data_IF_868060121338
#
_entry.id   IF_868060121338
#
_cell.length_a   1.000
_cell.length_b   1.000
_cell.length_c   1.000
_cell.angle_alpha   90.00
_cell.angle_beta   90.00
_cell.angle_gamma   90.00
#
_symmetry.space_group_name_H-M   'P 1'
#
loop_
_entity.id
_entity.type
_entity.pdbx_description
1 polymer ?
#
# COMPACT_ATOMS: atom_id res chain seq x y z
N UNK A 1 -12.40 21.57 18.33
CA UNK A 1 -12.82 21.39 17.07
C UNK A 1 -11.88 20.59 16.68
N UNK A 2 -10.71 20.28 16.07
CA UNK A 2 -9.63 19.73 15.58
C UNK A 2 -9.43 18.40 16.22
N UNK A 3 -9.50 18.40 17.76
CA UNK A 3 -8.97 17.23 18.41
C UNK A 3 -10.69 16.43 18.74
N UNK A 4 -11.47 16.86 18.42
CA UNK A 4 -12.95 16.55 18.34
C UNK A 4 -13.21 15.39 17.30
N UNK A 5 -12.74 15.72 16.34
CA UNK A 5 -12.41 15.16 14.86
C UNK A 5 -12.11 14.50 14.75
N UNK A 6 -10.51 14.47 15.33
CA UNK A 6 -10.14 13.31 15.16
C UNK A 6 -10.35 12.22 16.50
N UNK A 7 -11.13 12.36 17.29
CA UNK A 7 -11.90 11.35 18.57
C UNK A 7 -12.63 10.40 17.87
N UNK A 8 -13.42 11.41 16.89
CA UNK A 8 -14.69 10.78 15.89
C UNK A 8 -14.58 10.06 15.14
N UNK A 9 -13.70 10.83 14.38
CA UNK A 9 -12.61 9.49 13.13
C UNK A 9 -12.20 8.90 13.02
N UNK A 10 -10.91 8.88 14.07
CA UNK A 10 -9.97 7.83 14.59
C UNK A 10 -9.03 7.65 13.48
N UNK A 11 -8.40 8.70 12.63
CA UNK A 11 -7.73 8.66 11.12
C UNK A 11 -6.39 8.03 11.51
N UNK A 12 -6.25 7.06 10.78
CA UNK A 12 -4.74 6.69 10.19
C UNK A 12 -3.71 7.51 10.00
N UNK A 13 -3.78 8.39 9.53
CA UNK A 13 -2.92 9.64 8.90
C UNK A 13 -3.61 10.73 8.87
N UNK A 14 -2.88 11.89 9.86
CA UNK A 14 -2.40 13.11 9.99
C UNK A 14 -2.45 13.88 9.28
N UNK A 15 -2.47 14.55 8.52
CA UNK A 15 -1.53 15.70 7.83
C UNK A 15 -1.93 17.45 8.60
N UNK A 16 -0.61 17.61 9.27
CA UNK A 16 -1.12 19.08 9.68
C UNK A 16 -0.10 20.21 10.08
N UNK A 17 -0.60 21.48 9.32
CA UNK A 17 0.63 22.15 9.75
C UNK A 17 0.70 22.63 11.43
N UNK A 18 2.18 23.57 11.60
CA UNK A 18 2.37 23.21 12.63
C UNK A 18 1.62 24.59 13.43
N UNK A 19 1.72 25.82 11.76
CA UNK A 19 1.30 27.19 12.29
C UNK A 19 -0.29 27.17 11.72
N UNK A 20 -1.42 26.93 12.55
CA UNK A 20 -2.72 27.57 11.82
C UNK A 20 -3.19 28.43 12.59
N UNK A 21 -4.41 29.21 11.87
CA UNK A 21 -4.56 30.86 12.05
C UNK A 21 -4.96 30.94 13.65
N UNK A 22 -5.66 30.14 14.31
CA UNK A 22 -6.92 29.82 15.25
C UNK A 22 -6.18 28.93 16.18
N UNK A 23 -5.11 27.83 15.90
CA UNK A 23 -4.45 26.84 16.71
C UNK A 23 -3.21 26.48 16.38
N UNK A 24 -2.26 25.87 17.32
CA UNK A 24 -1.10 25.38 17.17
C UNK A 24 -1.01 23.84 16.65
N UNK A 25 -0.38 23.85 15.33
CA UNK A 25 -0.88 21.91 14.86
C UNK A 25 0.12 21.12 16.22
N UNK A 26 1.05 21.63 16.94
CA UNK A 26 2.43 21.10 18.07
C UNK A 26 1.30 20.96 19.14
N UNK A 27 0.23 21.54 19.48
CA UNK A 27 -0.81 21.12 20.83
C UNK A 27 -1.82 20.14 20.58
N UNK A 28 -2.29 20.37 19.02
CA UNK A 28 -2.86 19.13 18.48
C UNK A 28 -1.86 17.76 18.76
N UNK A 29 -0.78 17.60 17.87
CA UNK A 29 -0.18 16.32 18.31
C UNK A 29 -0.19 15.83 19.53
N UNK A 30 0.50 16.94 20.69
CA UNK A 30 0.41 16.48 22.10
C UNK A 30 -0.42 15.77 22.48
N UNK A 31 -1.82 16.34 22.51
CA UNK A 31 -2.85 15.95 22.71
C UNK A 31 -2.90 14.24 22.46
N UNK A 32 -2.96 14.52 21.05
CA UNK A 32 -3.57 13.25 20.39
C UNK A 32 -2.08 11.82 21.41
N UNK A 33 -1.00 12.26 21.35
CA UNK A 33 0.24 11.64 21.59
C UNK A 33 -0.38 11.12 22.99
N UNK A 34 -0.69 11.64 24.21
CA UNK A 34 -1.33 11.41 25.37
C UNK A 34 -2.05 10.09 25.57
N UNK A 35 -2.71 9.67 24.25
CA UNK A 35 -3.62 8.46 24.00
C UNK A 35 -3.39 7.71 22.92
N UNK A 36 -2.81 8.10 22.05
CA UNK A 36 -2.28 7.42 20.85
C UNK A 36 -1.12 7.72 20.43
N UNK A 37 -0.02 6.49 20.10
CA UNK A 37 1.28 6.34 19.49
C UNK A 37 1.79 6.00 18.03
N UNK A 38 0.21 5.18 17.38
CA UNK A 38 -0.20 4.60 16.15
C UNK A 38 -0.31 5.53 15.51
N UNK A 39 -0.85 6.54 15.33
CA UNK A 39 -1.56 7.49 14.05
C UNK A 39 -0.83 8.03 13.54
N UNK A 40 -0.67 7.45 12.64
CA UNK A 40 0.24 8.54 11.34
C UNK A 40 0.75 9.87 11.19
N UNK A 41 1.56 10.68 11.79
CA UNK A 41 1.34 12.33 12.11
C UNK A 41 2.73 13.03 11.11
N UNK A 42 2.06 13.63 10.18
CA UNK A 42 2.69 14.32 9.10
C UNK A 42 2.54 15.39 9.64
N UNK A 43 4.05 16.42 9.89
CA UNK A 43 4.16 17.86 9.60
C UNK A 43 4.31 18.62 9.04
N UNK A 44 3.35 19.63 8.43
CA UNK A 44 3.63 20.49 7.25
C UNK A 44 4.64 21.74 8.44
N UNK A 45 5.71 22.57 8.27
CA UNK A 45 6.21 23.54 8.41
C UNK A 45 7.18 24.51 7.46
N UNK A 46 7.41 25.57 8.00
CA UNK A 46 7.85 26.59 6.97
C UNK A 46 9.38 27.19 7.71
N UNK A 47 9.48 26.27 9.28
CA UNK A 47 10.61 26.29 9.84
C UNK A 47 11.64 25.46 9.92
N UNK A 48 12.65 25.69 9.17
CA UNK A 48 13.74 24.77 9.69
C UNK A 48 14.92 24.87 10.87
N UNK A 49 14.03 25.82 11.85
CA UNK A 49 14.53 25.91 13.29
C UNK A 49 14.82 24.40 14.01
N UNK A 50 15.94 24.48 14.25
CA UNK A 50 16.34 23.32 15.06
C UNK A 50 15.57 23.04 16.42
N UNK A 51 15.21 24.00 17.54
CA UNK A 51 14.16 23.80 18.40
C UNK A 51 13.16 23.43 18.58
N UNK A 52 12.32 23.62 16.96
CA UNK A 52 11.07 22.93 16.34
C UNK A 52 11.11 21.55 15.85
N UNK A 53 12.86 20.88 15.28
CA UNK A 53 12.67 19.90 14.89
C UNK A 53 13.02 18.78 15.92
N UNK A 54 13.55 19.41 17.56
CA UNK A 54 13.91 18.60 18.37
C UNK A 54 12.37 18.07 19.31
N UNK A 55 11.08 19.16 19.02
CA UNK A 55 9.79 19.29 19.54
C UNK A 55 9.74 18.09 18.89
N UNK A 56 9.39 17.90 17.65
CA UNK A 56 8.51 17.19 16.93
C UNK A 56 9.29 15.87 16.91
N UNK A 57 10.66 15.56 16.90
CA UNK A 57 10.92 14.40 17.23
C UNK A 57 10.52 13.73 18.40
N UNK A 58 10.78 14.35 19.56
CA UNK A 58 10.08 14.02 21.01
C UNK A 58 8.29 13.75 21.13
N UNK A 59 7.44 14.61 19.94
CA UNK A 59 6.44 13.75 20.07
C UNK A 59 6.13 12.57 18.84
N UNK A 60 7.18 12.14 18.74
CA UNK A 60 7.20 10.48 17.91
C UNK A 60 6.49 10.73 16.85
N UNK A 61 6.66 12.03 16.05
CA UNK A 61 6.09 12.24 14.55
C UNK A 61 6.67 11.53 13.38
N UNK A 62 5.46 10.85 12.78
CA UNK A 62 6.31 9.87 11.35
C UNK A 62 6.69 10.31 10.48
N UNK A 63 6.69 12.24 10.19
CA UNK A 63 7.30 13.05 9.33
C UNK A 63 7.36 13.88 9.30
N UNK A 64 8.07 15.09 9.05
CA UNK A 64 8.14 16.30 8.48
C UNK A 64 8.42 16.89 7.15
N UNK A 65 7.55 17.61 6.97
CA UNK A 65 8.05 18.35 5.19
C UNK A 65 7.30 19.89 5.52
N UNK A 66 9.04 20.09 4.76
CA UNK A 66 9.09 21.83 4.37
C UNK A 66 8.21 21.94 3.35
N UNK A 67 7.46 23.21 3.71
CA UNK A 67 6.42 23.99 2.90
C UNK A 67 8.04 24.76 2.14
N UNK A 68 7.85 25.00 0.44
CA UNK A 68 6.07 24.26 -0.22
C UNK A 68 5.84 22.73 -0.23
N UNK A 69 4.36 22.69 -0.24
CA UNK A 69 4.17 20.93 -0.03
C UNK A 69 5.12 20.31 -1.43
N UNK A 70 5.68 19.68 -1.14
CA UNK A 70 6.22 18.66 -2.12
C UNK A 70 5.41 17.25 -2.77
N UNK A 71 4.96 16.98 -3.30
CA UNK A 71 3.78 15.60 -3.85
C UNK A 71 5.21 14.66 -3.78
N UNK A 72 6.36 14.65 -4.30
CA UNK A 72 7.08 13.76 -3.99
C UNK A 72 7.57 13.33 -2.26
N UNK A 73 7.60 14.28 -2.04
CA UNK A 73 8.14 13.95 -0.08
C UNK A 73 6.69 13.27 0.36
N UNK A 74 5.25 14.04 -0.10
CA UNK A 74 4.53 13.39 0.75
C UNK A 74 4.26 12.03 0.04
N UNK A 75 4.46 11.19 -0.97
CA UNK A 75 4.60 9.78 -1.08
C UNK A 75 5.96 9.23 -0.65
N UNK A 76 6.53 9.55 -0.50
CA UNK A 76 7.77 9.08 0.09
C UNK A 76 7.25 8.83 1.56
N UNK A 77 6.59 10.02 2.14
CA UNK A 77 6.53 9.40 3.73
C UNK A 77 5.39 8.59 3.70
N UNK A 78 4.38 8.71 2.56
CA UNK A 78 3.18 7.74 2.82
C UNK A 78 3.57 6.67 2.22
N UNK A 79 4.45 6.05 1.66
CA UNK A 79 5.15 5.02 1.07
C UNK A 79 5.43 3.92 2.01
N UNK A 80 6.06 5.31 2.87
CA UNK A 80 6.63 4.31 4.36
C UNK A 80 5.44 3.88 5.28
N UNK A 81 4.89 4.53 5.64
CA UNK A 81 3.77 4.31 6.03
C UNK A 81 2.50 2.70 5.58
N UNK A 82 2.72 2.98 4.33
CA UNK A 82 1.91 1.59 3.61
C UNK A 82 2.65 0.47 3.69
N UNK A 83 4.13 1.01 3.31
CA UNK A 83 4.96 -0.72 3.60
C UNK A 83 4.81 -1.29 4.83
N UNK A 84 4.78 -0.38 5.85
CA UNK A 84 4.36 -0.97 7.42
C UNK A 84 2.95 -1.73 7.35
N UNK A 85 1.48 -0.58 7.02
CA UNK A 85 0.69 -1.19 7.04
C UNK A 85 -0.33 -2.31 6.10
N UNK A 86 0.75 -2.57 5.33
CA UNK A 86 0.71 -3.80 4.34
C UNK A 86 1.10 -5.21 4.67
N UNK A 87 0.66 -5.49 5.35
CA UNK A 87 1.50 -7.38 5.64
C UNK A 87 1.60 -8.04 3.91
N UNK A 88 2.54 -9.05 4.19
CA UNK A 88 1.95 -9.97 2.84
C UNK A 88 0.63 -10.62 2.80
N UNK A 89 0.33 -10.71 1.41
CA UNK A 89 -1.11 -11.09 1.23
C UNK A 89 -1.00 -12.72 1.33
N UNK A 90 -1.64 -13.62 2.19
CA UNK A 90 -1.82 -14.63 2.04
C UNK A 90 -2.25 -15.66 0.87
N UNK A 91 -1.72 -16.14 -0.38
CA UNK A 91 -2.18 -16.20 -1.56
C UNK A 91 -2.67 -17.92 -1.25
N UNK A 92 -1.60 -18.70 -0.64
CA UNK A 92 -2.15 -19.95 -0.20
C UNK A 92 -1.21 -20.54 0.77
N UNK A 93 -1.52 -21.66 0.90
CA UNK A 93 -0.45 -22.20 2.26
C UNK A 93 0.67 -22.21 2.23
N UNK A 94 1.58 -21.18 3.07
CA UNK A 94 3.01 -21.17 2.50
C UNK A 94 3.47 -19.98 1.24
N UNK A 95 2.58 -19.70 1.04
CA UNK A 95 2.42 -18.36 -0.36
C UNK A 95 2.08 -17.06 -0.05
N UNK A 96 2.61 -16.09 -0.12
CA UNK A 96 2.64 -15.48 0.25
C UNK A 96 2.86 -13.81 -0.71
N UNK A 97 1.92 -12.98 -0.96
CA UNK A 97 2.07 -11.53 -1.86
C UNK A 97 2.63 -10.45 -1.04
N UNK A 98 4.15 -9.91 -1.06
CA UNK A 98 4.49 -8.92 -1.07
C UNK A 98 4.11 -7.50 -2.23
N UNK A 99 2.79 -7.06 -2.38
CA UNK A 99 2.49 -6.22 -3.22
C UNK A 99 3.53 -5.05 -3.35
N UNK A 100 4.46 -4.47 -2.36
CA UNK A 100 4.65 -3.17 -2.12
C UNK A 100 6.44 -3.43 -2.94
N UNK A 101 7.18 -4.66 -2.32
CA UNK A 101 8.68 -5.32 -2.75
C UNK A 101 8.44 -6.11 -4.52
N UNK A 102 7.07 -6.25 -4.59
CA UNK A 102 6.56 -7.17 -6.09
C UNK A 102 7.29 -8.44 -5.73
N UNK A 103 7.33 -9.11 -4.98
CA UNK A 103 8.15 -10.85 -4.26
C UNK A 103 6.59 -11.27 -4.16
N UNK A 104 7.12 -13.02 -4.59
CA UNK A 104 6.75 -13.93 -3.58
C UNK A 104 6.94 -14.66 -2.52
N UNK A 105 7.19 -14.46 -1.27
CA UNK A 105 7.69 -15.15 -0.41
C UNK A 105 6.98 -16.37 0.05
N UNK A 106 7.45 -17.97 -0.59
CA UNK A 106 7.28 -18.88 -0.48
C UNK A 106 8.07 -19.76 0.62
N UNK A 107 7.14 -20.23 1.63
CA UNK A 107 8.26 -21.06 2.87
C UNK A 107 8.58 -20.54 3.68
N UNK A 108 8.52 -18.95 3.60
CA UNK A 108 9.17 -18.05 4.92
C UNK A 108 10.51 -17.58 4.42
N UNK A 109 11.42 -18.20 3.32
CA UNK A 109 12.45 -17.96 2.79
C UNK A 109 12.91 -17.56 1.26
N UNK A 110 12.18 -18.21 1.15
CA UNK A 110 11.83 -18.72 -1.00
C UNK A 110 11.34 -16.95 -1.52
N UNK A 111 12.12 -16.42 -1.88
CA UNK A 111 12.12 -15.31 -2.15
C UNK A 111 12.02 -15.12 -4.13
N UNK A 112 11.02 -14.91 -4.50
CA UNK A 112 10.53 -14.21 -6.54
C UNK A 112 9.95 -13.33 -6.45
N UNK A 113 10.79 -12.90 -7.07
CA UNK A 113 10.54 -11.33 -7.53
C UNK A 113 9.65 -11.42 -9.05
N UNK A 114 8.65 -10.61 -9.23
CA UNK A 114 7.65 -10.52 -10.04
C UNK A 114 8.11 -9.05 -11.04
N UNK A 115 7.62 -8.96 -12.00
CA UNK A 115 7.53 -7.87 -13.01
C UNK A 115 5.70 -7.30 -12.49
N UNK A 116 5.96 -5.67 -12.55
CA UNK A 116 4.76 -5.19 -12.55
C UNK A 116 3.43 -5.64 -12.94
N UNK A 117 2.95 -6.11 -13.27
CA UNK A 117 1.75 -6.76 -14.55
C UNK A 117 1.82 -8.26 -13.66
N UNK A 118 2.54 -8.71 -13.34
CA UNK A 118 2.54 -10.16 -11.99
C UNK A 118 2.08 -9.83 -10.97
N UNK A 119 2.33 -9.25 -10.80
CA UNK A 119 2.20 -8.42 -9.04
C UNK A 119 0.37 -8.38 -9.00
N UNK A 120 0.19 -7.20 -10.43
CA UNK A 120 -1.27 -7.01 -10.05
C UNK A 120 -1.58 -7.52 -10.81
N UNK A 121 -1.96 -8.45 -11.24
CA UNK A 121 -2.59 -9.86 -11.40
C UNK A 121 -2.96 -10.39 -10.66
N UNK A 122 -1.60 -11.10 -9.73
CA UNK A 122 -1.89 -12.09 -8.29
C UNK A 122 -3.12 -11.01 -7.73
N UNK A 123 -2.40 -9.60 -7.18
CA UNK A 123 -3.37 -8.79 -6.38
C UNK A 123 -4.81 -8.69 -6.62
N UNK A 124 -5.34 -8.89 -7.85
CA UNK A 124 -6.30 -8.54 -8.92
C UNK A 124 -7.58 -10.05 -8.20
N UNK A 125 -6.53 -11.42 -8.47
CA UNK A 125 -7.22 -12.57 -8.29
C UNK A 125 -7.43 -13.11 -6.83
N UNK A 126 -6.81 -12.03 -5.95
CA UNK A 126 -6.37 -12.37 -4.61
C UNK A 126 -8.10 -11.23 -4.10
N UNK A 127 -8.08 -10.29 -4.75
CA UNK A 127 -9.26 -9.27 -4.21
C UNK A 127 -10.81 -10.20 -5.15
N UNK A 128 -10.60 -10.76 -5.34
CA UNK A 128 -11.91 -11.77 -6.03
C UNK A 128 -11.96 -12.68 -4.85
N UNK A 129 -11.31 -13.07 -4.16
CA UNK A 129 -12.14 -14.30 -2.81
C UNK A 129 -12.45 -15.07 -3.37
N UNK A 130 -11.87 -15.46 -4.38
CA UNK A 130 -12.03 -17.01 -5.19
C UNK A 130 -12.84 -17.11 -6.59
N UNK A 131 -13.86 -15.65 -6.76
CA UNK A 131 -14.45 -15.87 -7.44
C UNK A 131 -13.41 -15.36 -8.92
N UNK A 132 -14.06 -15.58 -10.03
CA UNK A 132 -13.57 -15.35 -11.01
C UNK A 132 -13.34 -14.17 -11.88
N UNK A 133 -11.92 -13.88 -11.74
CA UNK A 133 -11.34 -12.48 -12.49
C UNK A 133 -11.19 -12.38 -13.91
N UNK A 134 -12.64 -12.35 -14.87
CA UNK A 134 -12.91 -12.21 -15.91
C UNK A 134 -11.80 -11.47 -16.88
N UNK A 135 -12.03 -11.91 -18.11
CA UNK A 135 -11.40 -11.68 -19.28
C UNK A 135 -11.08 -10.09 -19.76
N UNK A 136 -12.38 -9.32 -19.65
CA UNK A 136 -12.22 -8.05 -19.75
C UNK A 136 -11.72 -7.03 -18.81
N UNK A 137 -11.44 -7.66 -17.73
CA UNK A 137 -10.96 -7.46 -16.50
C UNK A 137 -9.96 -7.35 -16.51
N UNK A 138 -9.10 -8.49 -16.58
CA UNK A 138 -7.74 -8.37 -16.92
C UNK A 138 -7.51 -7.50 -17.88
N UNK A 139 -8.12 -7.30 -19.46
CA UNK A 139 -7.45 -6.61 -20.43
C UNK A 139 -7.97 -5.32 -20.01
N UNK A 140 -9.03 -4.83 -18.93
CA UNK A 140 -9.03 -3.64 -18.47
C UNK A 140 -8.07 -2.71 -17.22
N UNK A 141 -7.50 -3.56 -16.69
CA UNK A 141 -6.39 -3.22 -15.42
C UNK A 141 -5.14 -3.45 -15.90
N UNK A 142 -5.08 -4.30 -16.83
CA UNK A 142 -3.23 -5.12 -17.04
C UNK A 142 -2.76 -4.60 -18.48
N UNK A 143 -3.81 -4.58 -19.79
CA UNK A 143 -3.18 -4.26 -20.98
C UNK A 143 -3.90 -2.88 -21.32
N UNK A 144 -4.25 -2.01 -20.45
CA UNK A 144 -4.64 0.03 -21.00
C UNK A 144 -3.92 0.31 -21.93
N UNK A 145 -2.94 0.11 -22.43
CA UNK A 145 -1.81 0.44 -22.99
C UNK A 145 -2.01 -0.01 -24.21
N UNK A 146 -2.60 -1.30 -24.64
CA UNK A 146 -3.22 -1.77 -25.69
C UNK A 146 -3.87 -3.12 -25.79
N UNK A 147 -4.03 -3.44 -26.75
CA UNK A 147 -5.01 -4.83 -26.85
C UNK A 147 -4.64 -5.94 -26.16
N UNK A 148 -4.82 -6.86 -25.57
CA UNK A 148 -5.19 -7.72 -25.03
C UNK A 148 -5.03 -9.18 -25.89
N UNK A 149 -4.03 -9.61 -26.56
CA UNK A 149 -4.85 -10.94 -27.52
C UNK A 149 -4.84 -12.51 -27.11
N UNK A 150 -5.20 -13.35 -27.05
CA UNK A 150 -5.78 -14.51 -26.36
C UNK A 150 -4.43 -15.25 -26.52
N UNK A 151 -3.42 -15.02 -27.27
CA UNK A 151 -1.81 -15.39 -27.12
C UNK A 151 -1.34 -14.92 -25.90
N UNK A 152 -0.88 -13.79 -25.81
CA UNK A 152 -0.28 -12.37 -24.91
C UNK A 152 -0.89 -12.90 -23.45
N UNK A 153 -2.08 -13.11 -23.36
CA UNK A 153 -2.69 -13.71 -21.79
C UNK A 153 -2.14 -14.98 -21.92
N UNK A 154 -2.36 -15.98 -22.52
CA UNK A 154 -1.65 -17.15 -22.43
C UNK A 154 -0.36 -17.49 -22.30
N UNK A 155 0.45 -16.51 -23.06
CA UNK A 155 2.25 -16.70 -22.65
C UNK A 155 2.13 -16.03 -21.27
N UNK A 156 2.03 -15.11 -20.80
CA UNK A 156 1.93 -14.24 -19.74
C UNK A 156 1.34 -15.14 -18.59
N UNK A 157 0.50 -16.25 -18.87
CA UNK A 157 -0.19 -17.21 -17.77
C UNK A 157 0.98 -18.61 -17.19
N UNK A 158 1.35 -18.73 -18.65
CA UNK A 158 1.96 -19.63 -18.44
C UNK A 158 3.57 -19.36 -17.99
N UNK A 159 3.94 -17.99 -18.30
CA UNK A 159 5.63 -17.42 -17.74
C UNK A 159 5.11 -17.47 -16.24
N UNK A 160 4.08 -16.83 -15.57
CA UNK A 160 3.97 -17.01 -14.59
C UNK A 160 3.92 -18.20 -13.91
N UNK A 161 2.85 -19.18 -14.47
CA UNK A 161 2.96 -20.48 -13.23
C UNK A 161 4.34 -21.01 -13.64
N UNK A 162 5.22 -20.85 -14.17
CA UNK A 162 6.65 -21.25 -14.49
C UNK A 162 7.30 -20.73 -13.19
N UNK A 163 7.15 -19.55 -12.83
CA UNK A 163 7.66 -18.53 -11.48
C UNK A 163 7.20 -18.87 -10.32
N UNK A 164 5.99 -19.53 -10.10
CA UNK A 164 5.11 -19.93 -8.99
C UNK A 164 5.50 -20.87 -8.30
N UNK A 165 5.93 -21.33 -7.11
CA UNK A 165 6.19 -23.10 -6.83
C UNK A 165 5.09 -23.69 -6.78
N UNK A 166 4.04 -23.02 -6.62
CA UNK A 166 2.40 -23.79 -6.47
C UNK A 166 1.19 -23.16 -7.21
N UNK A 167 0.73 -24.23 -7.55
CA UNK A 167 -0.49 -23.79 -8.23
C UNK A 167 -1.40 -22.90 -8.35
N UNK A 168 -1.48 -21.69 -7.80
CA UNK A 168 -2.27 -21.07 -7.41
C UNK A 168 -3.54 -20.56 -8.41
N UNK A 169 -3.18 -20.68 -9.65
CA UNK A 169 -4.05 -19.93 -10.79
C UNK A 169 -4.67 -20.82 -11.53
N UNK A 170 -5.61 -20.96 -11.38
CA UNK A 170 -6.72 -21.72 -12.29
C UNK A 170 -7.63 -21.43 -13.52
N UNK A 171 -7.54 -21.83 -14.43
CA UNK A 171 -8.23 -21.22 -15.52
C UNK A 171 -10.09 -21.99 -15.30
N UNK A 172 -10.40 -20.71 -15.59
CA UNK A 172 -12.47 -21.05 -15.98
C UNK A 172 -12.52 -21.07 -17.24
N UNK A 173 -12.30 -22.22 -18.19
CA UNK A 173 -12.83 -22.16 -19.27
C UNK A 173 -13.69 -21.27 -20.20
N UNK A 174 -13.46 -20.15 -20.97
CA UNK A 174 -14.29 -18.61 -21.49
C UNK A 174 -14.42 -17.89 -20.62
N UNK A 175 -14.17 -18.14 -19.17
CA UNK A 175 -14.78 -16.80 -18.64
C UNK A 175 -13.23 -15.92 -17.78
N UNK A 176 -12.46 -16.77 -17.62
CA UNK A 176 -11.15 -16.16 -17.03
C UNK A 176 -10.27 -17.07 -15.96
N UNK A 177 -9.84 -16.09 -14.81
CA UNK A 177 -8.90 -17.10 -13.70
C UNK A 177 -9.45 -16.74 -12.71
N UNK A 178 -9.35 -17.97 -11.83
CA UNK A 178 -9.27 -17.36 -10.26
C UNK A 178 -8.39 -18.30 -9.37
N UNK A 179 -8.21 -17.68 -8.31
CA UNK A 179 -7.01 -18.11 -7.25
C UNK A 179 -7.94 -19.58 -6.55
N UNK A 180 -6.99 -20.73 -6.73
CA UNK A 180 -7.03 -21.68 -6.29
C UNK A 180 -6.56 -21.75 -4.57
N UNK A 181 -7.48 -21.89 -4.16
CA UNK A 181 -7.40 -21.86 -2.41
C UNK A 181 -7.34 -23.43 -2.11
N UNK A 182 -5.91 -23.71 -1.79
CA UNK A 182 -5.86 -25.51 -1.28
C UNK A 182 -6.37 -25.66 -0.19
#
# INVERSE_FOLDING_TARGET
>A
EAYELYEYYKPKIILSDIQMKDCNGLELVKKIRQTDNETMIIMLTAYSNEEYLIELINLNISHFILKPLNLKKLNEALEKYLIKAVEPILLCEDLFLDSHKRELIYKGDEVIHLRKREKDFLHLLYEKKGSILKYEEIEFELWSDKEMTSHALKSFIKELRNKIPVNVIKNVPQEGYTLQKQ
#
